data_IF_403625074182
#
_entry.id   IF_403625074182
#
_cell.length_a   1.000
_cell.length_b   1.000
_cell.length_c   1.000
_cell.angle_alpha   90.00
_cell.angle_beta   90.00
_cell.angle_gamma   90.00
#
_symmetry.space_group_name_H-M   'P 1'
#
loop_
_entity.id
_entity.type
_entity.pdbx_description
1 polymer ?
#
# COMPACT_ATOMS: atom_id res chain seq x y z
N UNK A 1 -0.10 -2.22 9.87
CA UNK A 1 0.71 -3.18 9.10
C UNK A 1 0.70 -4.73 8.78
N UNK A 2 0.82 -5.24 10.15
CA UNK A 2 0.71 -6.58 10.48
C UNK A 2 -0.50 -6.98 9.82
N UNK A 3 -1.48 -6.78 10.06
CA UNK A 3 -2.91 -7.49 9.51
C UNK A 3 -2.70 -7.33 7.41
N UNK A 4 -1.72 -6.75 7.01
CA UNK A 4 -1.68 -7.06 5.33
C UNK A 4 -0.41 -7.91 5.78
N UNK A 5 0.58 -8.31 6.41
CA UNK A 5 1.35 -9.09 6.43
C UNK A 5 0.58 -10.48 6.44
N UNK A 6 -0.33 -10.26 7.70
CA UNK A 6 -1.04 -11.53 8.32
C UNK A 6 -1.93 -12.03 6.83
N UNK A 7 -2.16 -11.18 6.35
CA UNK A 7 -3.24 -11.84 5.04
C UNK A 7 -2.12 -12.13 3.76
N UNK A 8 -0.85 -11.80 3.43
CA UNK A 8 0.05 -12.08 2.52
C UNK A 8 0.22 -13.11 2.68
N UNK A 9 0.67 -14.15 4.42
CA UNK A 9 1.40 -15.31 4.91
C UNK A 9 -0.21 -16.19 5.28
N UNK A 10 -0.99 -16.08 5.06
CA UNK A 10 -2.20 -16.49 5.01
C UNK A 10 -2.02 -16.97 3.19
N UNK A 11 -2.11 -15.74 2.57
CA UNK A 11 -1.97 -16.08 0.64
C UNK A 11 -1.32 -17.12 0.16
N UNK A 12 0.34 -16.96 0.43
CA UNK A 12 1.21 -17.69 0.79
C UNK A 12 1.21 -19.24 1.22
N UNK A 13 0.51 -19.35 2.64
CA UNK A 13 0.61 -20.41 2.84
C UNK A 13 -0.44 -21.70 1.76
N UNK A 14 -2.02 -21.19 1.36
CA UNK A 14 -2.91 -21.52 0.78
C UNK A 14 -2.41 -21.48 -0.97
N UNK A 15 -1.40 -20.65 -1.11
CA UNK A 15 -0.52 -20.93 -2.83
C UNK A 15 0.34 -22.45 -2.72
N UNK A 16 0.79 -22.22 -1.76
CA UNK A 16 1.79 -23.04 -1.36
C UNK A 16 1.07 -24.50 -1.52
N UNK A 17 -0.01 -24.94 -0.52
CA UNK A 17 -1.14 -26.53 -0.50
C UNK A 17 -1.71 -26.60 -2.15
N UNK A 18 -2.05 -25.15 -2.22
CA UNK A 18 -2.25 -25.68 -4.07
C UNK A 18 -1.52 -26.90 -4.84
N UNK A 19 -0.51 -25.65 -4.72
CA UNK A 19 0.89 -26.18 -5.67
C UNK A 19 1.46 -27.51 -5.37
N UNK A 20 1.09 -28.24 -3.93
CA UNK A 20 1.49 -29.80 -2.92
C UNK A 20 -0.03 -30.45 -3.63
N UNK A 21 -0.79 -29.81 -3.80
CA UNK A 21 -2.10 -30.73 -4.12
C UNK A 21 -2.50 -30.81 -5.27
N UNK A 22 -1.44 -30.59 -6.09
CA UNK A 22 -2.22 -30.65 -7.89
C UNK A 22 -1.88 -31.87 -8.32
N UNK A 23 -1.98 -33.00 -7.84
CA UNK A 23 -1.73 -34.41 -8.24
C UNK A 23 -3.09 -35.21 -8.46
N UNK A 24 -4.34 -34.54 -7.54
CA UNK A 24 -5.21 -35.45 -7.63
C UNK A 24 -6.46 -35.09 -7.92
N UNK A 25 -6.88 -33.54 -7.58
CA UNK A 25 -8.25 -33.12 -7.66
C UNK A 25 -8.65 -31.57 -8.12
N UNK A 26 -9.09 -31.70 -9.49
CA UNK A 26 -9.25 -30.18 -10.49
C UNK A 26 -10.28 -29.53 -9.45
N UNK A 27 -11.46 -30.29 -9.33
CA UNK A 27 -12.67 -29.05 -8.51
C UNK A 27 -12.31 -29.01 -6.99
N UNK A 28 -11.17 -28.81 -6.28
CA UNK A 28 -10.77 -28.63 -5.08
C UNK A 28 -9.59 -27.52 -5.50
N UNK A 29 -9.01 -27.05 -6.82
CA UNK A 29 -7.95 -26.30 -7.02
C UNK A 29 -8.52 -25.41 -7.68
N UNK A 30 -9.85 -25.45 -8.53
CA UNK A 30 -10.57 -24.21 -8.89
C UNK A 30 -10.99 -23.91 -7.51
N UNK A 31 -11.78 -24.15 -6.38
CA UNK A 31 -12.20 -23.47 -5.28
C UNK A 31 -11.05 -22.84 -4.45
N UNK A 32 -9.95 -23.32 -4.45
CA UNK A 32 -8.85 -22.70 -3.65
C UNK A 32 -8.36 -21.86 -4.74
N UNK A 33 -8.56 -21.67 -5.84
CA UNK A 33 -7.93 -20.14 -6.44
C UNK A 33 -8.85 -19.48 -6.38
N UNK A 34 -10.30 -19.60 -6.53
CA UNK A 34 -11.45 -18.80 -6.30
C UNK A 34 -10.60 -18.18 -4.74
N UNK A 35 -10.72 -18.95 -3.69
CA UNK A 35 -10.17 -17.91 -2.73
C UNK A 35 -9.10 -17.29 -2.37
N UNK A 36 -7.70 -17.81 -3.29
CA UNK A 36 -7.10 -16.56 -3.28
C UNK A 36 -7.13 -15.77 -3.97
N UNK A 37 -8.21 -15.75 -5.27
CA UNK A 37 -8.17 -14.17 -5.68
C UNK A 37 -8.94 -13.80 -5.21
N UNK A 38 -10.10 -13.91 -4.24
CA UNK A 38 -10.62 -12.82 -3.41
C UNK A 38 -10.06 -12.67 -2.35
N UNK A 39 -9.11 -13.25 -1.44
CA UNK A 39 -7.71 -12.84 -0.91
C UNK A 39 -7.04 -11.33 -1.81
N UNK A 40 -6.28 -11.63 -2.38
CA UNK A 40 -5.83 -10.86 -3.66
C UNK A 40 -6.47 -9.54 -3.74
N UNK A 41 -7.73 -9.56 -3.98
CA UNK A 41 -8.36 -8.33 -4.29
C UNK A 41 -9.11 -7.61 -2.70
N UNK A 42 -9.06 -8.39 -1.85
CA UNK A 42 -8.47 -7.31 -0.25
C UNK A 42 -7.56 -6.83 -0.12
N UNK A 43 -6.22 -7.60 -0.36
CA UNK A 43 -4.94 -6.86 -0.21
C UNK A 43 -4.82 -5.76 -1.12
N UNK A 44 -5.37 -6.35 -2.32
CA UNK A 44 -5.08 -5.13 -3.46
C UNK A 44 -6.30 -3.87 -2.69
N UNK A 45 -7.32 -3.78 -2.72
CA UNK A 45 -7.94 -2.60 -1.94
C UNK A 45 -6.87 -2.03 -0.62
N UNK A 46 -6.65 -3.24 0.25
CA UNK A 46 -5.73 -2.67 1.53
C UNK A 46 -4.67 -1.22 0.94
N UNK A 47 -3.83 -2.27 0.01
CA UNK A 47 -2.45 -1.31 -0.59
C UNK A 47 -3.22 -0.23 -1.63
N UNK A 48 -4.24 -0.28 -1.76
CA UNK A 48 -4.81 1.14 -2.50
C UNK A 48 -4.97 2.08 -1.76
N UNK A 49 -5.42 1.52 -0.18
CA UNK A 49 -6.26 2.94 1.14
C UNK A 49 -4.57 3.23 1.47
N UNK A 50 -3.17 2.80 1.56
CA UNK A 50 -2.04 2.88 1.89
C UNK A 50 -1.69 4.07 0.94
N UNK A 51 -1.38 3.52 -0.68
CA UNK A 51 -1.20 4.61 -0.97
C UNK A 51 -1.94 5.72 -1.65
N UNK A 52 -3.11 5.74 -1.06
CA UNK A 52 -3.77 7.00 -1.13
C UNK A 52 -3.25 7.96 0.19
N UNK A 53 -3.18 7.48 1.27
CA UNK A 53 -2.66 7.80 2.35
C UNK A 53 -1.41 8.40 2.49
N UNK A 54 -0.28 7.73 1.35
CA UNK A 54 1.14 8.17 1.12
C UNK A 54 1.08 9.21 0.48
N UNK A 55 -0.37 9.37 -1.07
CA UNK A 55 -0.34 10.95 -1.81
C UNK A 55 -1.22 12.18 -0.18
N UNK A 56 -1.36 11.61 0.72
CA UNK A 56 -2.03 12.72 1.60
C UNK A 56 -0.88 13.49 1.90
N UNK A 57 0.03 12.66 2.80
CA UNK A 57 1.02 13.03 3.39
C UNK A 57 2.20 13.89 2.17
N UNK A 58 2.39 13.45 1.12
CA UNK A 58 3.24 14.03 0.13
C UNK A 58 2.68 15.25 -0.06
N UNK A 59 0.79 15.47 0.12
CA UNK A 59 0.68 17.03 -0.48
C UNK A 59 0.51 17.87 0.45
N UNK A 60 0.56 17.53 1.92
CA UNK A 60 0.62 17.84 3.62
C UNK A 60 2.22 18.29 3.26
N UNK A 61 3.10 17.38 3.30
CA UNK A 61 4.79 17.49 3.25
C UNK A 61 5.12 18.88 2.45
N UNK A 62 4.72 18.85 1.19
CA UNK A 62 4.94 19.89 0.25
C UNK A 62 4.30 21.28 0.47
N UNK A 63 3.02 21.26 0.83
CA UNK A 63 2.74 22.46 1.00
C UNK A 63 3.05 23.12 2.58
N UNK A 64 3.42 22.45 3.85
CA UNK A 64 4.12 22.86 4.64
C UNK A 64 5.68 23.31 4.12
N UNK A 65 6.25 22.57 3.71
CA UNK A 65 7.08 22.99 2.48
C UNK A 65 7.38 24.10 2.22
N UNK A 66 6.13 24.35 1.03
CA UNK A 66 6.62 25.57 0.62
C UNK A 66 6.04 26.71 1.20
N UNK A 67 5.31 26.76 2.31
CA UNK A 67 4.93 27.94 3.71
C UNK A 67 6.51 27.94 4.08
N UNK A 68 6.96 27.13 4.30
CA UNK A 68 8.60 27.57 5.25
C UNK A 68 9.31 28.41 4.05
N UNK A 69 9.48 27.70 2.98
CA UNK A 69 10.00 28.45 1.96
C UNK A 69 9.86 29.77 1.86
N UNK A 70 8.65 29.67 1.59
CA UNK A 70 8.08 30.99 1.44
C UNK A 70 8.35 31.93 2.23
N UNK A 71 7.89 31.99 3.57
CA UNK A 71 8.64 32.58 4.64
C UNK A 71 10.06 32.98 5.16
N UNK A 72 11.03 31.95 4.33
CA UNK A 72 12.32 32.21 4.09
C UNK A 72 13.11 33.36 3.43
N UNK A 73 12.04 33.34 2.13
CA UNK A 73 12.65 34.21 0.99
C UNK A 73 12.00 35.30 1.78
N UNK A 74 11.10 35.64 2.27
CA UNK A 74 10.19 36.69 2.29
C UNK A 74 11.07 37.58 3.46
N UNK A 75 11.57 36.47 4.40
CA UNK A 75 12.61 37.79 5.60
C UNK A 75 13.96 38.01 4.55
N UNK A 76 14.26 36.84 3.84
CA UNK A 76 15.46 37.54 3.12
C UNK A 76 15.70 38.73 2.58
N UNK A 77 14.79 38.68 1.59
CA UNK A 77 14.70 39.87 1.07
C UNK A 77 14.02 41.25 2.00
N UNK A 78 13.09 41.20 2.71
CA UNK A 78 13.56 41.97 3.65
C UNK A 78 14.73 42.34 4.75
N UNK A 79 16.00 42.01 4.52
CA UNK A 79 16.90 41.97 5.25
C UNK A 79 17.59 42.41 4.23
N UNK A 80 18.04 42.34 3.16
CA UNK A 80 18.43 42.70 1.79
C UNK A 80 17.98 43.97 1.27
N UNK A 81 16.69 44.54 2.08
CA UNK A 81 16.42 46.17 1.71
C UNK A 81 16.82 47.16 2.73
N UNK A 82 17.82 46.63 3.81
CA UNK A 82 17.99 47.39 5.24
C UNK A 82 19.47 47.67 4.83
#
# INVERSE_FOLDING_TARGET
MDDLKQMIEQLKIQLNNISGNVSNNGDNEVRALREVSGRLEEINKSLNSITVLLVCILLLGTVVSGIHLYFFIKRYFKELKK
#
